data_IF_155618181417
#
_entry.id   IF_155618181417
#
_cell.length_a   1.000
_cell.length_b   1.000
_cell.length_c   1.000
_cell.angle_alpha   90.00
_cell.angle_beta   90.00
_cell.angle_gamma   90.00
#
_symmetry.space_group_name_H-M   'P 1'
#
loop_
_entity.id
_entity.type
_entity.pdbx_description
1 polymer ?
#
# COMPACT_ATOMS: atom_id res chain seq x y z
N UNK A 1 7.41 6.86 -5.23
CA UNK A 1 7.21 6.94 -3.92
C UNK A 1 6.08 6.65 -3.19
N UNK A 2 5.33 5.89 -2.66
CA UNK A 2 5.25 4.94 -1.94
C UNK A 2 5.70 3.51 -2.67
N UNK A 3 6.09 2.07 -2.58
CA UNK A 3 6.54 1.00 -3.01
C UNK A 3 5.46 0.38 -2.18
N UNK A 4 4.38 -0.57 -3.07
CA UNK A 4 3.67 -1.35 -2.38
C UNK A 4 3.29 -2.70 -2.96
N UNK A 5 2.82 -3.65 -1.93
CA UNK A 5 2.91 -4.59 -1.91
C UNK A 5 1.53 -5.40 -1.77
N UNK A 6 0.29 -5.78 -2.49
CA UNK A 6 -0.73 -6.24 -1.71
C UNK A 6 -0.95 -7.44 -2.00
N UNK A 7 -0.92 -8.77 -0.45
CA UNK A 7 -1.28 -9.76 -1.01
C UNK A 7 -2.31 -10.42 -0.40
N UNK A 8 -2.93 -11.56 -1.18
CA UNK A 8 -3.66 -12.47 -0.93
C UNK A 8 -3.61 -13.88 -1.68
N UNK A 9 -4.65 -14.48 -0.93
CA UNK A 9 -4.96 -16.01 -1.28
C UNK A 9 -6.27 -16.22 -2.08
N UNK A 10 -7.00 -15.12 -1.98
CA UNK A 10 -8.59 -15.70 -2.89
C UNK A 10 -8.12 -15.04 -4.28
N UNK A 11 -8.28 -16.02 -4.99
CA UNK A 11 -8.31 -16.23 -6.37
C UNK A 11 -9.72 -15.16 -7.10
N UNK A 12 -9.19 -13.26 -7.54
CA UNK A 12 -10.04 -12.30 -7.47
C UNK A 12 -9.85 -12.18 -8.80
N UNK A 13 -11.07 -12.21 -9.77
CA UNK A 13 -10.97 -12.09 -11.14
C UNK A 13 -9.97 -11.06 -11.67
N UNK A 14 -9.73 -10.42 -12.61
CA UNK A 14 -8.41 -9.69 -13.46
C UNK A 14 -9.70 -8.26 -13.17
N UNK A 15 -10.72 -8.10 -13.33
CA UNK A 15 -11.41 -7.04 -12.67
C UNK A 15 -11.06 -6.24 -12.14
N UNK A 16 -11.51 -7.30 -10.79
CA UNK A 16 -11.29 -6.90 -9.21
C UNK A 16 -10.11 -6.33 -8.65
N UNK A 17 -8.91 -6.95 -9.12
CA UNK A 17 -7.54 -7.02 -9.22
C UNK A 17 -7.24 -5.51 -9.23
N UNK A 18 -7.33 -4.56 -10.30
CA UNK A 18 -7.43 -3.78 -10.97
C UNK A 18 -8.38 -2.53 -10.30
N UNK A 19 -9.54 -2.94 -9.65
CA UNK A 19 -10.15 -1.97 -8.76
C UNK A 19 -9.68 -2.26 -7.33
N UNK A 20 -8.67 -3.57 -6.86
CA UNK A 20 -8.34 -3.26 -5.34
C UNK A 20 -7.13 -2.50 -5.91
N UNK A 21 -6.37 -2.58 -6.66
CA UNK A 21 -4.72 -1.45 -7.15
C UNK A 21 -5.04 -0.24 -6.60
N UNK A 22 -6.63 0.15 -7.80
CA UNK A 22 -7.21 1.56 -8.18
C UNK A 22 -7.35 2.11 -6.26
N UNK A 23 -7.68 1.16 -5.53
CA UNK A 23 -8.33 1.54 -3.98
C UNK A 23 -7.49 1.75 -3.27
N UNK A 24 -6.30 1.07 -3.30
CA UNK A 24 -5.34 1.48 -2.64
C UNK A 24 -4.17 2.78 -3.16
N UNK A 25 -4.21 2.51 -4.13
CA UNK A 25 -3.48 3.95 -4.84
C UNK A 25 -4.35 5.12 -4.88
N UNK A 26 -5.92 5.14 -4.58
CA UNK A 26 -6.21 6.29 -4.48
C UNK A 26 -6.13 7.09 -2.97
N UNK A 27 -6.10 5.81 -2.05
CA UNK A 27 -5.92 6.08 -0.88
C UNK A 27 -4.84 6.95 -0.31
N UNK A 28 -3.24 6.25 -0.96
CA UNK A 28 -2.05 7.00 -1.26
C UNK A 28 -2.03 8.66 -1.59
N UNK A 29 -2.90 8.59 -3.04
CA UNK A 29 -2.94 9.76 -3.36
C UNK A 29 -3.53 10.86 -1.81
N UNK A 30 -4.55 10.49 -1.65
CA UNK A 30 -5.49 10.93 -0.46
C UNK A 30 -4.83 11.30 0.76
N UNK A 31 -3.71 10.51 0.98
CA UNK A 31 -3.56 10.83 2.90
C UNK A 31 -1.82 11.44 2.38
N UNK A 32 -1.37 10.46 1.37
CA UNK A 32 -0.28 10.49 1.99
C UNK A 32 0.31 11.82 0.00
N UNK A 33 -0.26 12.43 -0.35
CA UNK A 33 -0.08 13.71 -1.05
C UNK A 33 0.91 12.93 -2.36
N UNK A 34 0.94 11.52 -2.57
CA UNK A 34 1.49 11.04 -3.70
C UNK A 34 1.32 11.87 -5.42
N UNK A 35 2.31 12.04 -5.79
CA UNK A 35 1.97 12.65 -7.12
C UNK A 35 1.24 11.67 -8.00
N UNK A 36 -0.02 12.39 -8.90
CA UNK A 36 -0.22 11.45 -9.70
C UNK A 36 0.65 10.66 -10.88
N UNK A 37 0.27 9.53 -11.52
CA UNK A 37 1.16 8.49 -12.10
C UNK A 37 2.27 8.30 -11.22
N UNK A 38 2.69 8.77 -10.25
CA UNK A 38 3.55 7.52 -9.01
C UNK A 38 2.64 6.12 -8.66
N UNK A 39 2.96 4.99 -9.06
CA UNK A 39 2.13 4.03 -8.97
C UNK A 39 2.91 3.03 -9.20
N UNK A 40 3.32 2.39 -7.91
CA UNK A 40 4.28 1.58 -8.05
C UNK A 40 3.55 0.45 -6.82
N UNK A 41 2.34 -0.40 -7.69
CA UNK A 41 1.76 -1.59 -6.30
C UNK A 41 1.68 -2.61 -7.36
N UNK A 42 1.97 -3.66 -6.74
CA UNK A 42 2.14 -5.46 -6.91
C UNK A 42 1.46 -5.88 -5.99
N UNK A 43 0.47 -6.71 -7.14
CA UNK A 43 -0.59 -7.14 -6.63
C UNK A 43 0.19 -8.98 -6.56
N UNK A 44 -0.08 -9.75 -5.39
CA UNK A 44 0.47 -11.16 -5.29
C UNK A 44 -0.35 -12.11 -5.16
N UNK A 45 -0.70 -12.66 -5.51
CA UNK A 45 -1.61 -14.16 -5.33
C UNK A 45 -1.27 -15.43 -4.66
N UNK A 46 -1.44 -15.64 -3.57
CA UNK A 46 -0.54 -16.82 -3.32
C UNK A 46 -1.29 -18.07 -3.21
N UNK A 47 -0.97 -19.66 -3.29
CA UNK A 47 -1.42 -20.73 -3.07
C UNK A 47 -2.41 -20.89 -1.81
N UNK A 48 -3.30 -21.41 -1.56
CA UNK A 48 -4.04 -21.30 0.03
C UNK A 48 -3.00 -21.66 0.96
N UNK A 49 -2.08 -22.98 0.46
CA UNK A 49 -1.36 -24.14 1.22
C UNK A 49 0.15 -23.01 1.47
N UNK A 50 -0.10 -22.05 1.18
CA UNK A 50 1.60 -21.00 1.04
C UNK A 50 1.15 -19.43 1.86
N UNK A 51 -0.15 -19.34 2.55
CA UNK A 51 -0.50 -18.18 2.60
C UNK A 51 -1.54 -18.64 4.03
N UNK A 52 -1.20 -18.42 5.05
CA UNK A 52 -1.89 -18.98 6.25
C UNK A 52 -2.58 -17.41 6.63
N UNK A 53 -3.76 -18.08 7.02
CA UNK A 53 -4.99 -16.60 7.65
C UNK A 53 -5.06 -17.06 9.12
N UNK A 54 -5.13 -15.93 9.70
CA UNK A 54 -5.25 -15.68 11.32
C UNK A 54 -6.46 -16.50 11.43
N UNK A 55 -6.69 -16.94 12.47
CA UNK A 55 -8.22 -17.57 12.72
C UNK A 55 -8.99 -16.22 13.36
N UNK A 56 -10.24 -16.64 12.45
CA UNK A 56 -11.53 -15.56 12.60
C UNK A 56 -11.15 -14.77 11.45
N UNK A 57 -10.36 -14.93 10.65
CA UNK A 57 -10.45 -13.81 9.51
C UNK A 57 -10.75 -15.20 8.11
N UNK A 58 -11.66 -14.34 7.32
CA UNK A 58 -12.29 -15.13 6.44
C UNK A 58 -11.26 -15.31 4.94
N UNK A 59 -11.27 -16.18 3.57
CA UNK A 59 -10.59 -16.38 2.64
C UNK A 59 -10.31 -14.77 1.67
N UNK A 60 -10.98 -13.94 2.49
CA UNK A 60 -10.57 -12.36 1.80
C UNK A 60 -9.42 -11.78 2.47
N UNK A 61 -8.97 -12.47 3.17
CA UNK A 61 -7.87 -11.84 4.01
C UNK A 61 -6.99 -11.16 3.07
N UNK A 62 -6.48 -9.79 3.32
CA UNK A 62 -5.69 -9.13 2.52
C UNK A 62 -4.60 -8.22 3.00
N UNK A 63 -3.43 -8.54 2.83
CA UNK A 63 -1.93 -7.83 3.65
C UNK A 63 -1.49 -6.77 2.89
N UNK A 64 -1.42 -5.82 3.19
CA UNK A 64 -0.60 -4.18 2.43
C UNK A 64 -0.17 -3.90 2.82
N UNK A 65 1.06 -3.90 2.28
CA UNK A 65 2.68 -3.71 2.99
C UNK A 65 2.77 -2.18 2.16
N UNK A 66 3.64 -1.38 2.76
CA UNK A 66 3.69 -0.26 2.34
C UNK A 66 5.45 0.37 3.04
N UNK A 67 6.15 0.91 1.63
CA UNK A 67 7.65 1.17 2.04
C UNK A 67 7.62 2.81 1.64
N UNK A 68 7.50 3.79 2.21
CA UNK A 68 7.78 4.41 2.14
C UNK A 68 8.72 5.65 2.70
N UNK A 69 9.41 6.81 2.11
CA UNK A 69 10.26 7.52 3.18
C UNK A 69 9.69 8.14 4.22
N UNK A 70 10.52 8.29 5.27
CA UNK A 70 10.26 8.65 6.66
C UNK A 70 9.86 10.18 6.55
N UNK A 71 9.29 10.16 7.46
CA UNK A 71 8.70 11.91 8.00
C UNK A 71 7.31 11.41 8.09
N UNK A 72 6.20 10.99 7.77
CA UNK A 72 5.29 11.35 7.72
C UNK A 72 4.79 11.24 9.17
N UNK A 73 3.58 12.30 9.40
CA UNK A 73 3.05 12.58 10.68
C UNK A 73 1.97 11.45 11.18
N UNK A 74 1.58 11.27 12.23
CA UNK A 74 0.78 10.13 12.65
C UNK A 74 -0.47 10.30 12.22
N UNK A 75 -0.94 11.88 11.92
CA UNK A 75 -2.33 11.63 11.35
C UNK A 75 -2.22 11.48 9.67
N UNK A 76 -1.27 11.85 9.36
CA UNK A 76 -1.15 10.79 7.51
C UNK A 76 -1.73 9.54 7.67
N UNK A 77 -0.82 9.06 8.66
CA UNK A 77 -0.87 7.46 8.82
C UNK A 77 -2.06 6.98 9.00
N UNK A 78 -2.58 7.63 10.15
CA UNK A 78 -4.37 7.14 10.46
C UNK A 78 -4.56 7.56 8.91
N UNK A 79 -5.08 8.81 8.67
CA UNK A 79 -5.56 9.03 7.85
C UNK A 79 -5.59 8.01 6.52
N UNK A 80 -4.64 7.72 6.48
CA UNK A 80 -3.89 6.37 5.12
C UNK A 80 -4.59 5.16 5.13
N UNK A 81 -4.57 4.80 6.64
CA UNK A 81 -5.25 3.26 6.69
C UNK A 81 -6.55 3.44 7.05
N UNK A 82 -7.34 3.76 7.18
CA UNK A 82 -9.14 4.63 6.88
C UNK A 82 -9.15 4.66 5.82
N UNK A 83 -8.30 5.39 4.90
CA UNK A 83 -9.02 5.53 3.49
C UNK A 83 -8.78 4.38 2.94
N UNK A 84 -7.99 3.49 3.18
CA UNK A 84 -7.46 1.97 2.17
C UNK A 84 -8.79 0.99 2.70
N UNK A 85 -8.95 0.68 3.67
CA UNK A 85 -9.76 0.33 4.53
C UNK A 85 -11.46 0.76 3.93
N UNK A 86 -11.48 1.85 4.07
CA UNK A 86 -12.89 2.75 3.33
C UNK A 86 -12.61 2.24 1.63
N UNK A 87 -11.78 1.92 1.22
CA UNK A 87 -11.97 1.88 -0.51
C UNK A 87 -11.91 0.18 -0.56
N UNK A 88 -11.32 -0.34 0.15
CA UNK A 88 -11.13 -1.72 0.12
C UNK A 88 -12.78 -2.37 0.24
N UNK A 89 -13.23 -1.90 1.59
CA UNK A 89 -14.35 -2.24 2.08
C UNK A 89 -15.71 -2.10 0.90
N UNK A 90 -15.22 -1.12 -0.21
CA UNK A 90 -16.44 -1.05 -1.27
C UNK A 90 -16.00 -1.91 -2.48
N UNK A 91 -15.14 -2.90 -2.53
CA UNK A 91 -15.20 -4.05 -3.44
C UNK A 91 -15.24 -4.94 -2.44
N UNK A 92 -15.83 -4.54 -1.59
CA UNK A 92 -16.72 -6.31 -0.76
C UNK A 92 -15.10 -7.29 0.26
N UNK A 93 -14.06 -5.90 0.74
CA UNK A 93 -13.37 -6.71 1.87
C UNK A 93 -13.87 -6.46 2.78
N UNK A 94 -13.95 -6.91 3.86
CA UNK A 94 -14.67 -6.19 5.37
C UNK A 94 -13.14 -6.02 6.09
N UNK A 95 -13.48 -4.83 7.09
CA UNK A 95 -11.99 -4.32 7.87
C UNK A 95 -11.63 -5.15 8.60
N UNK A 96 -12.13 -6.20 8.76
CA UNK A 96 -11.54 -7.33 9.78
C UNK A 96 -9.99 -8.10 9.28
N UNK A 97 -10.79 -8.10 8.13
CA UNK A 97 -9.69 -8.88 6.60
C UNK A 97 -8.64 -8.08 6.08
N UNK A 98 -8.14 -7.12 6.93
CA UNK A 98 -7.29 -6.26 6.02
C UNK A 98 -6.17 -5.73 7.24
N UNK A 99 -4.74 -6.01 6.91
CA UNK A 99 -3.73 -5.79 7.79
C UNK A 99 -3.17 -4.88 6.97
N UNK A 100 -2.84 -3.59 7.44
CA UNK A 100 -1.63 -2.85 6.85
C UNK A 100 -0.50 -2.24 7.83
N UNK A 101 0.45 -2.93 6.92
CA UNK A 101 1.80 -2.34 7.51
C UNK A 101 2.86 -1.26 6.97
N UNK A 102 2.98 -0.04 7.64
CA UNK A 102 4.13 0.92 7.09
C UNK A 102 5.54 0.31 7.27
N UNK A 103 6.39 0.53 6.58
CA UNK A 103 7.91 0.52 5.95
C UNK A 103 7.93 2.34 5.95
N UNK A 104 9.08 2.80 7.24
CA UNK A 104 9.48 3.52 7.18
C UNK A 104 10.57 3.93 7.15
N UNK A 105 11.33 4.27 5.67
CA UNK A 105 12.77 3.86 5.25
C UNK A 105 13.86 5.33 5.26
N UNK A 106 14.65 5.60 5.61
CA UNK A 106 15.14 6.62 5.38
C UNK A 106 16.08 7.17 4.02
N UNK A 107 15.89 8.11 3.92
CA UNK A 107 15.73 8.18 2.02
C UNK A 107 17.15 8.07 1.25
N UNK A 108 18.25 7.68 2.68
CA UNK A 108 20.04 7.63 2.01
C UNK A 108 19.82 5.68 1.51
N UNK A 109 18.50 4.78 2.48
CA UNK A 109 18.41 3.86 1.16
C UNK A 109 17.58 3.50 0.59
N UNK A 110 17.30 4.81 -0.52
CA UNK A 110 16.54 4.41 -1.58
C UNK A 110 17.46 4.67 -2.42
N UNK A 111 18.05 3.84 -3.36
CA UNK A 111 18.58 4.23 -5.19
C UNK A 111 17.28 4.40 -5.85
N UNK A 112 17.42 5.69 -6.05
CA UNK A 112 16.71 6.04 -7.22
C UNK A 112 16.84 6.49 -8.91
N UNK A 113 16.48 6.29 -9.63
CA UNK A 113 17.22 6.85 -11.20
C UNK A 113 18.26 6.96 -10.92
N UNK A 114 18.54 5.37 -11.34
CA UNK A 114 19.63 4.52 -11.43
C UNK A 114 20.70 4.31 -10.15
N UNK A 115 20.49 4.50 -9.55
CA UNK A 115 21.17 4.33 -8.33
C UNK A 115 21.76 5.32 -7.60
N UNK A 116 20.94 6.54 -7.43
CA UNK A 116 20.94 7.80 -6.96
C UNK A 116 20.74 7.86 -5.64
N UNK A 117 21.37 8.51 -4.52
CA UNK A 117 20.39 8.25 -3.13
C UNK A 117 19.37 9.58 -3.18
N UNK A 118 18.12 8.75 -2.99
CA UNK A 118 16.94 10.18 -2.69
C UNK A 118 17.32 11.41 -2.05
N UNK A 119 18.03 11.27 -1.05
CA UNK A 119 18.56 12.14 -0.08
C UNK A 119 19.23 13.08 -0.86
N UNK A 120 19.39 13.05 -1.78
CA UNK A 120 20.53 13.61 -2.93
C UNK A 120 19.91 14.35 -4.09
N UNK A 121 18.38 14.43 -4.28
CA UNK A 121 17.65 14.96 -5.27
C UNK A 121 16.38 15.35 -5.16
N UNK A 122 15.94 16.15 -5.93
CA UNK A 122 14.74 16.97 -5.47
C UNK A 122 13.41 15.65 -6.26
N UNK A 123 12.54 15.56 -4.87
CA UNK A 123 11.65 14.52 -5.28
C UNK A 123 10.33 15.08 -5.98
N UNK A 124 10.17 16.60 -5.98
CA UNK A 124 9.16 17.22 -6.48
C UNK A 124 7.91 17.03 -5.69
N UNK A 125 7.76 16.49 -4.26
CA UNK A 125 6.69 16.71 -3.42
C UNK A 125 7.26 16.70 -1.90
N UNK A 126 6.33 16.95 -0.88
CA UNK A 126 6.88 16.81 0.34
C UNK A 126 6.93 15.38 1.23
N UNK A 127 7.52 15.26 1.76
CA UNK A 127 7.38 13.68 2.63
C UNK A 127 7.39 13.84 4.06
N UNK A 128 6.86 15.08 4.49
CA UNK A 128 6.85 15.17 5.67
C UNK A 128 5.50 15.87 6.04
N UNK A 129 4.59 15.50 5.59
CA UNK A 129 3.07 15.83 6.09
C UNK A 129 2.09 15.00 6.80
#
# INVERSE_FOLDING_TARGET
>A
MPLTKIEVCKRWLPVQVQTIIEAVYLAQREALKVLEGDRQIRFVEHCPEHFHIPAGKSGNYTVVEINIFLGRSIEAKRALYKAIVRNLGRVGIDPSDILIVLHEIPLENWGIQGGVLASEVDLGFKVNV
#
